data_IF_514112205068
#
_entry.id   IF_514112205068
#
_cell.length_a   1.000
_cell.length_b   1.000
_cell.length_c   1.000
_cell.angle_alpha   90.00
_cell.angle_beta   90.00
_cell.angle_gamma   90.00
#
_symmetry.space_group_name_H-M   'P 1'
#
loop_
_entity.id
_entity.type
_entity.pdbx_description
1 polymer ?
#
# COMPACT_ATOMS: atom_id res chain seq x y z
N UNK A 1 7.86 -10.56 -3.15
CA UNK A 1 6.88 -9.66 -3.69
C UNK A 1 7.10 -8.54 -3.55
N UNK A 2 8.05 -7.78 -3.03
CA UNK A 2 8.31 -6.55 -2.10
C UNK A 2 8.86 -6.03 -3.55
N UNK A 3 9.73 -6.37 -4.42
CA UNK A 3 10.39 -5.60 -5.00
C UNK A 3 9.73 -4.94 -5.98
N UNK A 4 8.43 -5.85 -6.59
CA UNK A 4 7.39 -5.63 -7.68
C UNK A 4 6.53 -4.17 -7.02
N UNK A 5 6.11 -3.88 -5.79
CA UNK A 5 5.66 -3.29 -4.98
C UNK A 5 6.48 -1.86 -4.89
N UNK A 6 7.83 -2.45 -4.73
CA UNK A 6 8.57 -0.91 -4.67
C UNK A 6 8.48 -0.34 -6.08
N UNK A 7 8.96 -1.38 -6.79
CA UNK A 7 8.73 -0.80 -8.47
C UNK A 7 7.90 0.50 -8.61
N UNK A 8 6.74 -0.61 -8.64
CA UNK A 8 5.08 0.36 -9.19
C UNK A 8 4.97 1.81 -7.94
N UNK A 9 5.38 1.36 -6.67
CA UNK A 9 5.80 2.90 -5.99
C UNK A 9 6.13 4.09 -6.60
N UNK A 10 7.72 3.18 -7.09
CA UNK A 10 8.70 4.49 -8.11
C UNK A 10 8.42 5.15 -8.92
N UNK A 11 7.15 3.78 -9.81
CA UNK A 11 6.75 4.37 -11.06
C UNK A 11 5.53 5.37 -11.15
N UNK A 12 4.80 4.90 -9.45
CA UNK A 12 4.14 5.89 -9.30
C UNK A 12 4.54 7.32 -8.88
N UNK A 13 5.36 7.78 -8.92
CA UNK A 13 6.39 9.05 -8.54
C UNK A 13 6.12 9.06 -6.81
N UNK A 14 6.60 7.98 -6.10
CA UNK A 14 6.51 7.93 -4.91
C UNK A 14 8.04 7.82 -4.58
N UNK A 15 8.95 8.80 -3.70
CA UNK A 15 10.45 8.18 -3.08
C UNK A 15 9.53 6.92 -1.69
N UNK A 16 10.03 6.33 -1.88
CA UNK A 16 10.02 5.00 -1.00
C UNK A 16 11.47 4.67 -0.43
N UNK A 17 11.23 4.10 1.28
CA UNK A 17 11.88 4.45 2.29
C UNK A 17 11.97 3.29 2.99
N UNK A 18 13.06 2.23 3.23
CA UNK A 18 12.50 1.42 4.63
C UNK A 18 12.44 1.99 5.67
N UNK A 19 11.26 1.20 6.27
CA UNK A 19 10.77 2.34 7.40
C UNK A 19 11.31 1.25 8.77
N UNK A 20 12.34 1.81 9.20
CA UNK A 20 12.84 1.07 10.59
C UNK A 20 12.30 1.75 11.87
N UNK A 21 10.95 0.96 12.27
CA UNK A 21 10.60 1.62 13.34
C UNK A 21 11.12 0.57 15.24
N UNK A 22 10.97 1.16 16.15
CA UNK A 22 11.34 0.89 17.30
C UNK A 22 11.07 -0.54 17.91
N UNK A 23 9.98 -1.36 17.10
CA UNK A 23 8.92 -2.27 17.31
C UNK A 23 8.91 -3.20 16.38
N UNK A 24 9.66 -2.85 15.21
CA UNK A 24 9.66 -4.05 13.95
C UNK A 24 10.17 -2.97 12.75
N UNK A 25 10.19 -3.66 11.54
CA UNK A 25 10.11 -3.01 9.94
C UNK A 25 8.79 -2.94 9.68
N UNK A 26 8.57 -1.83 8.88
CA UNK A 26 7.45 -1.76 7.91
C UNK A 26 8.35 -2.01 6.48
N UNK A 27 7.93 -2.38 5.14
CA UNK A 27 8.37 -2.88 4.50
C UNK A 27 9.17 -1.78 3.70
N UNK A 28 7.99 -0.59 3.25
CA UNK A 28 8.04 0.57 2.73
C UNK A 28 7.50 2.11 2.97
N UNK A 29 7.98 3.03 3.39
CA UNK A 29 7.60 4.21 3.76
C UNK A 29 7.30 5.22 2.19
N UNK A 30 6.09 5.06 1.96
CA UNK A 30 5.67 5.82 0.69
C UNK A 30 5.58 7.46 0.51
N UNK A 31 6.51 8.24 0.10
CA UNK A 31 6.23 9.44 0.20
C UNK A 31 5.73 10.30 -0.64
N UNK A 32 5.05 11.48 -1.41
CA UNK A 32 4.71 12.41 -2.62
C UNK A 32 4.31 13.73 -1.96
N UNK A 33 5.21 14.65 -2.15
CA UNK A 33 5.13 16.03 -1.46
C UNK A 33 4.68 16.15 -0.11
N UNK A 34 3.42 16.29 0.24
CA UNK A 34 3.21 16.14 1.61
C UNK A 34 2.16 14.90 1.92
N UNK A 35 2.07 14.01 1.21
CA UNK A 35 1.74 12.58 1.49
C UNK A 35 2.62 11.42 1.97
N UNK A 36 2.30 10.73 3.29
CA UNK A 36 2.72 9.56 3.66
C UNK A 36 1.58 8.71 3.30
N UNK A 37 2.74 7.15 2.93
CA UNK A 37 1.61 5.67 3.54
C UNK A 37 2.80 4.60 3.98
N UNK A 38 2.31 4.01 4.84
CA UNK A 38 2.88 2.95 5.28
C UNK A 38 2.56 1.70 4.85
N UNK A 39 3.68 0.62 4.19
CA UNK A 39 3.34 -0.12 3.32
C UNK A 39 3.76 -1.61 3.96
N UNK A 40 3.13 -2.39 4.40
CA UNK A 40 3.03 -3.35 4.63
C UNK A 40 3.07 -4.64 3.45
N UNK A 41 3.89 -5.39 2.79
CA UNK A 41 3.74 -6.37 1.78
C UNK A 41 4.03 -8.25 2.72
N UNK A 42 3.16 -8.95 2.12
CA UNK A 42 3.34 -10.38 2.75
C UNK A 42 2.35 -11.21 1.71
N UNK A 43 2.98 -12.58 1.61
CA UNK A 43 2.22 -13.58 0.19
C UNK A 43 1.08 -13.84 1.33
N UNK A 44 1.15 -14.00 2.33
CA UNK A 44 -0.45 -14.92 3.11
C UNK A 44 -0.20 -14.42 4.50
N UNK A 45 -1.49 -13.57 4.83
CA UNK A 45 -2.14 -13.24 6.06
C UNK A 45 -3.42 -13.85 6.48
N UNK A 46 -3.87 -15.14 5.93
CA UNK A 46 -4.89 -16.33 6.58
C UNK A 46 -5.06 -16.41 7.67
N UNK A 47 -3.84 -16.63 7.71
CA UNK A 47 -3.56 -17.67 9.44
C UNK A 47 -4.11 -16.31 10.27
N UNK A 48 -4.42 -15.95 11.33
CA UNK A 48 -5.13 -15.17 12.54
C UNK A 48 -3.31 -15.11 12.87
N UNK A 49 -2.71 -15.86 13.30
CA UNK A 49 -1.31 -15.77 14.20
C UNK A 49 -0.39 -14.57 12.85
N UNK A 50 -0.48 -14.80 12.08
CA UNK A 50 0.45 -14.60 11.17
C UNK A 50 -0.06 -13.03 10.80
N UNK A 51 -1.17 -12.47 10.30
CA UNK A 51 -1.64 -11.76 10.38
C UNK A 51 -1.70 -10.85 11.13
N UNK A 52 -2.01 -11.07 12.71
CA UNK A 52 -1.57 -10.25 14.21
C UNK A 52 0.14 -9.57 14.04
N UNK A 53 0.91 -10.34 13.27
CA UNK A 53 2.34 -10.37 13.52
C UNK A 53 2.93 -9.35 12.54
N UNK A 54 2.02 -9.37 10.87
CA UNK A 54 2.34 -8.58 9.75
C UNK A 54 1.65 -7.14 10.29
N UNK A 55 0.79 -6.92 10.89
CA UNK A 55 -0.27 -5.94 11.37
C UNK A 55 0.42 -5.01 12.43
N UNK A 56 1.45 -5.91 13.16
CA UNK A 56 1.79 -5.53 14.35
C UNK A 56 2.63 -3.72 14.10
N UNK A 57 3.60 -3.90 13.29
CA UNK A 57 4.28 -2.77 12.88
C UNK A 57 3.34 -1.87 12.41
N UNK A 58 2.11 -1.94 10.68
CA UNK A 58 1.57 -1.25 10.89
C UNK A 58 0.87 -0.32 12.15
N UNK A 59 0.55 -1.14 13.26
CA UNK A 59 -0.60 -0.81 14.10
C UNK A 59 0.40 0.49 15.24
N UNK A 60 1.53 -0.20 14.96
CA UNK A 60 2.43 0.72 16.32
C UNK A 60 2.94 2.45 15.62
N UNK A 61 2.53 2.59 14.56
CA UNK A 61 2.44 3.88 13.78
C UNK A 61 1.38 4.46 14.70
N UNK A 62 1.19 5.43 15.22
CA UNK A 62 0.57 6.68 15.46
C UNK A 62 0.05 7.73 15.20
N UNK A 63 0.15 8.32 13.92
CA UNK A 63 -0.14 8.74 13.41
C UNK A 63 -1.61 8.74 12.54
N UNK A 64 -1.80 9.77 11.55
CA UNK A 64 -3.44 9.49 10.57
C UNK A 64 -2.32 9.26 9.80
N UNK A 65 -1.50 8.87 9.07
CA UNK A 65 -1.36 8.52 7.63
C UNK A 65 -2.00 7.20 7.38
N UNK A 66 -2.31 6.72 6.00
CA UNK A 66 -2.89 5.78 5.32
C UNK A 66 -1.73 4.95 5.98
N UNK A 67 -2.30 3.47 6.06
CA UNK A 67 -1.60 2.23 6.11
C UNK A 67 -2.52 1.42 5.75
N UNK A 68 -0.92 0.57 5.04
CA UNK A 68 -2.05 -0.78 3.90
C UNK A 68 -0.94 -1.96 3.73
N UNK A 69 -1.70 -2.76 4.05
CA UNK A 69 -1.11 -4.35 3.66
C UNK A 69 -1.49 -4.76 2.78
N UNK A 70 -0.77 -5.15 1.18
CA UNK A 70 -0.63 -5.49 0.26
C UNK A 70 -0.31 -6.90 0.30
N UNK A 71 -1.13 -7.83 -0.24
CA UNK A 71 -1.35 -9.54 0.01
C UNK A 71 -1.19 -10.18 -1.51
N UNK A 72 -1.30 -11.45 -1.77
CA UNK A 72 -1.49 -12.21 -2.62
C UNK A 72 -2.82 -12.62 -2.53
N UNK A 73 -3.11 -12.76 -1.09
CA UNK A 73 -4.73 -13.25 -0.74
C UNK A 73 -5.67 -13.01 -1.67
N UNK A 74 -6.65 -13.49 -1.66
CA UNK A 74 -7.71 -13.16 -2.46
C UNK A 74 -9.41 -13.19 -1.25
N UNK A 75 -8.43 -13.60 0.09
CA UNK A 75 -9.84 -13.50 0.79
C UNK A 75 -8.98 -12.80 2.17
N UNK A 76 -9.67 -12.07 3.12
CA UNK A 76 -9.53 -11.40 4.49
C UNK A 76 -9.20 -9.51 3.59
N UNK A 77 -9.29 -9.62 2.48
CA UNK A 77 -9.06 -7.82 2.01
C UNK A 77 -10.18 -6.77 2.73
N UNK A 78 -9.92 -5.76 2.78
CA UNK A 78 -11.03 -4.87 3.26
C UNK A 78 -9.93 -3.62 3.79
N UNK A 79 -11.30 -3.13 5.37
CA UNK A 79 -10.10 -2.35 5.83
C UNK A 79 -10.26 -2.97 7.18
N UNK A 80 -9.56 -2.94 8.38
CA UNK A 80 -9.65 -3.42 9.63
C UNK A 80 -10.17 -2.46 10.26
N UNK A 81 -10.48 -2.78 11.84
CA UNK A 81 -11.21 -1.53 12.52
C UNK A 81 -10.46 -1.05 12.97
N UNK A 82 -9.16 -0.75 12.87
CA UNK A 82 -7.88 -0.19 13.57
C UNK A 82 -7.69 0.69 12.00
N UNK A 83 -8.46 0.83 11.21
CA UNK A 83 -8.46 1.93 9.67
C UNK A 83 -6.94 1.41 8.68
N UNK A 84 -6.57 0.09 9.07
CA UNK A 84 -5.66 -0.45 7.79
C UNK A 84 -6.33 -1.22 7.03
N UNK A 85 -6.03 -0.74 5.29
CA UNK A 85 -6.45 -0.94 4.18
C UNK A 85 -5.66 -1.96 3.81
N UNK A 86 -6.09 -4.02 4.09
CA UNK A 86 -5.52 -4.75 3.24
C UNK A 86 -6.01 -4.96 1.75
N UNK A 87 -4.74 -4.98 0.76
CA UNK A 87 -5.41 -4.50 -0.61
C UNK A 87 -4.58 -6.08 -1.64
N UNK A 88 -5.36 -7.10 -2.29
CA UNK A 88 -4.93 -7.45 -3.15
C UNK A 88 -3.87 -7.01 -3.75
N UNK A 89 -2.76 -7.89 -4.34
CA UNK A 89 -1.53 -7.02 -4.88
C UNK A 89 -1.85 -7.26 -6.35
N UNK A 90 -2.61 -8.13 -6.66
CA UNK A 90 -2.76 -8.16 -8.69
C UNK A 90 -3.78 -7.16 -8.90
N UNK A 91 -4.90 -6.55 -7.68
CA UNK A 91 -5.91 -6.18 -8.42
C UNK A 91 -5.22 -4.30 -7.82
N UNK A 92 -4.33 -4.28 -7.11
CA UNK A 92 -3.80 -2.94 -6.81
C UNK A 92 -2.72 -2.50 -7.98
N UNK A 93 -1.89 -3.80 -8.49
CA UNK A 93 -0.78 -3.49 -9.51
C UNK A 93 -1.96 -2.82 -10.62
N UNK A 94 -3.15 -3.64 -10.85
CA UNK A 94 -3.79 -3.90 -12.29
C UNK A 94 -4.50 -1.84 -12.08
N UNK A 95 -4.82 -1.38 -11.05
CA UNK A 95 -5.68 0.05 -10.58
C UNK A 95 -6.98 -0.22 -10.64
N UNK A 96 -7.33 -1.51 -10.43
CA UNK A 96 -8.74 -2.22 -9.92
C UNK A 96 -9.44 -1.50 -8.85
N UNK A 97 -8.39 -1.04 -7.53
CA UNK A 97 -9.15 -0.93 -6.54
C UNK A 97 -9.20 1.15 -6.07
N UNK A 98 -10.48 0.97 -6.16
CA UNK A 98 -10.95 2.72 -6.03
C UNK A 98 -10.08 3.70 -4.64
N UNK A 99 -9.55 2.72 -3.76
CA UNK A 99 -9.43 3.40 -2.55
C UNK A 99 -7.98 3.20 -2.16
N UNK A 100 -6.87 2.33 -3.09
CA UNK A 100 -5.76 2.10 -2.77
C UNK A 100 -4.21 2.64 -2.03
N UNK A 101 -4.51 3.71 -2.37
CA UNK A 101 -3.67 5.08 -2.06
C UNK A 101 -4.51 6.07 -2.25
N UNK A 102 -3.86 7.26 -1.25
CA UNK A 102 -5.03 8.89 -1.35
C UNK A 102 -4.60 9.58 -2.82
N UNK A 103 -4.13 9.09 -3.95
CA UNK A 103 -3.93 9.67 -5.00
C UNK A 103 -4.51 9.13 -6.56
N UNK A 104 -5.73 9.36 -6.78
CA UNK A 104 -6.37 9.56 -7.99
C UNK A 104 -5.23 10.55 -8.23
N UNK A 105 -4.70 10.46 -9.51
CA UNK A 105 -4.48 11.71 -10.28
C UNK A 105 -5.77 12.48 -10.43
N UNK A 106 -6.34 13.45 -10.24
CA UNK A 106 -7.32 14.43 -10.70
C UNK A 106 -6.95 14.27 -11.94
N UNK A 107 -8.07 13.87 -12.37
CA UNK A 107 -8.36 14.07 -13.82
C UNK A 107 -8.69 14.64 -14.32
N UNK A 108 -7.13 15.54 -14.54
CA UNK A 108 -6.80 16.30 -15.94
C UNK A 108 -6.62 15.99 -17.23
N UNK A 109 -7.80 14.95 -17.28
CA UNK A 109 -8.59 15.06 -19.11
C UNK A 109 -9.39 15.98 -19.74
N UNK A 110 -9.21 17.40 -19.02
CA UNK A 110 -9.17 18.01 -20.45
C UNK A 110 -8.99 17.95 -21.61
N UNK A 111 -9.07 17.01 -22.46
CA UNK A 111 -8.90 16.91 -24.23
C UNK A 111 -8.15 15.38 -24.40
N UNK A 112 -8.00 14.99 -24.84
CA UNK A 112 -7.96 13.64 -25.46
C UNK A 112 -6.91 13.70 -26.29
N UNK A 113 -6.16 12.59 -26.59
CA UNK A 113 -5.57 12.33 -27.98
C UNK A 113 -5.26 10.48 -27.59
N UNK A 114 -5.68 9.87 -28.19
CA UNK A 114 -5.64 8.49 -27.85
C UNK A 114 -4.22 8.15 -28.12
N UNK A 115 -4.15 7.02 -27.20
CA UNK A 115 -2.68 5.85 -26.90
C UNK A 115 -1.95 5.51 -28.64
N UNK A 116 -0.63 5.95 -28.91
CA UNK A 116 0.40 5.52 -29.15
C UNK A 116 1.87 5.31 -28.29
N UNK A 117 2.37 4.34 -27.95
CA UNK A 117 3.31 4.07 -27.23
C UNK A 117 3.99 4.77 -26.20
#
# INVERSE_FOLDING_TARGET
>A
MENIVHNELVRRGYTVEVGALRIGEIDFVAKKSDAVAYIQVTETMLDPSTRERELKPLRSVTDAFPKHAITLDRFGIGTTDDGIQILNAIDWLLGRQTHALPWRESSCLTNGIPFLW
#
